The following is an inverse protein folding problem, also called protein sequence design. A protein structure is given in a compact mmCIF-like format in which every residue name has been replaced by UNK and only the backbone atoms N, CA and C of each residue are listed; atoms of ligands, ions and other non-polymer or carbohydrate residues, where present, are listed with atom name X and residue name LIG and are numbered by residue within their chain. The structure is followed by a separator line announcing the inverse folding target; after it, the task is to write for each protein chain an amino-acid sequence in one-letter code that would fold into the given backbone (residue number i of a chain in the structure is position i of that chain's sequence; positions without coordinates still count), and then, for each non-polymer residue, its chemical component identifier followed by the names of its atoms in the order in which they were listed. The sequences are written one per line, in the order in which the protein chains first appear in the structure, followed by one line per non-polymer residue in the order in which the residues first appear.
data_IF_771709652161
#
_entry.id   IF_771709652161
#
_cell.length_a   1.000
_cell.length_b   1.000
_cell.length_c   1.000
_cell.angle_alpha   90.00
_cell.angle_beta   90.00
_cell.angle_gamma   90.00
#
_symmetry.space_group_name_H-M   'P 1'
#
loop_
_entity.id
_entity.type
_entity.pdbx_description
1 polymer ?
#
# COMPACT_ATOMS: atom_id res chain seq x y z
N UNK A 1 -34.65 -27.54 15.70
CA UNK A 1 -34.91 -26.19 14.78
C UNK A 1 -33.74 -25.09 14.52
N UNK A 2 -33.04 -25.67 15.47
CA UNK A 2 -31.48 -24.22 15.18
C UNK A 2 -30.77 -23.78 14.23
N UNK A 3 -30.71 -24.88 13.34
CA UNK A 3 -29.86 -25.04 12.43
C UNK A 3 -30.12 -24.43 10.55
N UNK A 4 -30.94 -23.73 10.47
CA UNK A 4 -31.61 -23.56 9.34
C UNK A 4 -31.07 -21.68 9.70
N UNK A 5 -31.12 -20.71 10.35
CA UNK A 5 -30.67 -19.94 10.81
C UNK A 5 -30.14 -19.17 10.84
N UNK A 6 -28.52 -19.87 10.85
CA UNK A 6 -27.27 -19.20 11.07
C UNK A 6 -27.00 -19.09 9.20
N UNK A 7 -27.40 -19.75 8.60
CA UNK A 7 -26.58 -20.04 7.15
C UNK A 7 -27.59 -18.24 6.48
N UNK A 8 -29.10 -18.45 6.52
CA UNK A 8 -29.70 -17.18 5.84
C UNK A 8 -28.66 -16.11 6.69
N UNK A 9 -28.35 -15.79 7.84
CA UNK A 9 -27.69 -14.57 8.24
C UNK A 9 -25.92 -14.38 7.22
N UNK A 10 -25.43 -15.90 7.26
CA UNK A 10 -23.83 -15.36 6.76
C UNK A 10 -24.06 -14.90 5.32
N UNK A 11 -25.65 -14.86 4.54
CA UNK A 11 -25.71 -14.47 3.17
C UNK A 11 -25.90 -12.75 3.51
N UNK A 12 -26.76 -12.24 4.51
CA UNK A 12 -27.02 -11.01 4.69
C UNK A 12 -25.93 -9.95 5.52
N UNK A 13 -24.70 -11.01 5.89
CA UNK A 13 -24.07 -10.13 6.51
C UNK A 13 -23.18 -10.26 5.78
N UNK A 14 -22.91 -10.86 4.26
CA UNK A 14 -21.99 -10.46 3.05
C UNK A 14 -22.48 -9.63 2.49
N UNK A 15 -23.91 -9.03 2.35
CA UNK A 15 -24.50 -7.78 2.05
C UNK A 15 -24.47 -6.24 2.08
N UNK A 16 -24.24 -6.79 3.70
CA UNK A 16 -24.30 -5.49 4.60
C UNK A 16 -22.52 -4.75 4.88
N UNK A 17 -21.76 -5.53 4.89
CA UNK A 17 -20.04 -5.49 4.48
C UNK A 17 -19.51 -4.48 3.75
N UNK A 18 -20.11 -3.11 3.83
CA UNK A 18 -19.08 -2.22 2.88
C UNK A 18 -17.97 -1.77 4.12
N UNK A 19 -17.53 -2.18 3.75
CA UNK A 19 -15.92 -2.12 4.88
C UNK A 19 -15.47 -0.87 4.47
N UNK A 20 -15.91 -0.14 4.50
CA UNK A 20 -15.29 1.41 4.02
C UNK A 20 -14.26 1.35 5.17
N UNK A 21 -13.39 1.31 4.19
CA UNK A 21 -12.13 1.60 5.67
C UNK A 21 -11.01 2.59 4.41
N UNK A 22 -11.49 4.03 5.20
CA UNK A 22 -10.71 5.30 4.46
C UNK A 22 -8.73 5.31 5.09
N UNK A 23 -8.19 5.84 4.37
CA UNK A 23 -6.77 5.79 4.66
C UNK A 23 -6.77 7.24 5.04
N UNK A 24 -5.86 7.76 6.06
CA UNK A 24 -6.04 8.72 6.58
C UNK A 24 -4.84 9.81 5.96
N UNK A 25 -5.46 10.97 5.57
CA UNK A 25 -4.63 12.02 4.72
C UNK A 25 -3.17 12.74 5.37
N UNK A 26 -2.76 12.22 6.77
CA UNK A 26 -1.65 12.28 7.08
C UNK A 26 -0.59 11.28 6.63
N UNK A 27 -1.18 10.15 6.73
CA UNK A 27 -0.45 9.00 6.47
C UNK A 27 -0.28 9.03 4.78
N UNK A 28 -0.90 9.55 4.01
CA UNK A 28 -0.92 9.95 2.21
C UNK A 28 0.48 10.88 2.05
N UNK A 29 0.17 11.88 2.96
CA UNK A 29 0.75 12.93 3.11
C UNK A 29 2.44 13.05 3.10
N UNK A 30 2.34 11.96 4.33
CA UNK A 30 3.83 11.71 4.66
C UNK A 30 4.33 10.74 4.04
N UNK A 31 3.68 9.78 3.38
CA UNK A 31 4.30 8.84 2.52
C UNK A 31 4.94 9.43 0.62
N UNK A 32 3.55 10.37 0.53
CA UNK A 32 3.93 10.87 -0.78
C UNK A 32 5.15 12.33 -1.08
N UNK A 33 5.36 12.81 0.65
CA UNK A 33 6.38 13.71 0.68
C UNK A 33 7.60 12.78 0.36
N UNK A 34 7.91 11.62 0.75
CA UNK A 34 9.19 10.98 0.61
C UNK A 34 9.69 10.60 -0.75
N UNK A 35 8.53 10.95 -1.90
CA UNK A 35 8.96 10.46 -3.31
C UNK A 35 9.18 11.99 -4.07
N UNK A 36 8.97 13.05 -3.33
CA UNK A 36 8.93 14.69 -3.63
C UNK A 36 10.82 14.93 -2.80
N UNK A 37 10.37 14.65 -1.47
CA UNK A 37 12.01 15.09 -1.35
C UNK A 37 13.25 14.34 -1.99
N UNK A 38 12.83 12.94 -2.53
CA UNK A 38 13.78 12.73 -3.61
C UNK A 38 14.05 12.74 -4.96
N UNK A 39 12.73 13.63 -5.77
CA UNK A 39 12.29 13.18 -7.01
C UNK A 39 11.35 14.39 -6.76
N UNK A 40 11.87 15.63 -6.91
CA UNK A 40 10.46 16.92 -6.71
C UNK A 40 9.39 16.89 -8.19
N UNK A 41 10.23 16.18 -9.32
CA UNK A 41 9.10 16.22 -10.24
C UNK A 41 8.56 14.82 -10.55
N UNK A 42 8.25 13.76 -9.82
CA UNK A 42 7.88 12.53 -9.68
C UNK A 42 6.48 12.92 -10.09
N UNK A 43 5.67 13.53 -9.87
CA UNK A 43 4.24 13.93 -10.50
C UNK A 43 4.13 14.99 -11.28
N UNK A 44 4.88 15.58 -11.41
CA UNK A 44 5.04 16.51 -12.38
C UNK A 44 4.75 16.22 -13.97
N UNK A 45 3.87 17.39 -14.72
CA UNK A 45 3.07 16.91 -15.92
C UNK A 45 2.55 15.26 -15.97
N UNK A 46 1.96 14.76 -14.78
CA UNK A 46 2.02 13.27 -15.03
C UNK A 46 -0.33 13.52 -15.13
N UNK A 47 -0.54 12.31 -15.28
CA UNK A 47 -1.49 11.84 -14.95
C UNK A 47 -2.14 10.98 -13.89
N UNK A 48 -2.48 11.46 -12.60
CA UNK A 48 -2.47 10.17 -11.47
C UNK A 48 -3.97 9.79 -11.73
N UNK A 49 -4.23 8.77 -11.40
CA UNK A 49 -5.14 8.12 -11.04
C UNK A 49 -5.36 7.30 -9.73
N UNK A 50 -6.34 7.67 -9.25
CA UNK A 50 -7.04 7.17 -8.20
C UNK A 50 -8.26 6.92 -7.47
N UNK A 51 -8.59 5.67 -8.03
CA UNK A 51 -9.29 4.59 -8.44
C UNK A 51 -10.04 4.24 -6.71
N UNK A 52 -10.71 4.98 -6.15
CA UNK A 52 -11.65 4.99 -4.88
C UNK A 52 -13.08 4.26 -5.13
N UNK A 53 -13.50 4.31 -3.76
CA UNK A 53 -15.35 3.67 -3.79
C UNK A 53 -16.19 4.63 -3.60
N UNK A 54 -15.27 5.90 -3.22
CA UNK A 54 -15.72 7.12 -3.07
C UNK A 54 -15.27 8.50 -3.24
N UNK A 55 -14.87 9.19 -4.23
CA UNK A 55 -13.55 10.08 -4.53
C UNK A 55 -14.18 11.40 -3.32
N UNK A 56 -15.68 11.67 -2.85
CA UNK A 56 -15.59 12.88 -2.26
C UNK A 56 -15.16 12.01 -0.56
N UNK A 57 -15.28 11.02 -0.39
CA UNK A 57 -14.17 10.46 1.38
C UNK A 57 -13.18 10.34 0.84
N UNK A 58 -12.50 9.96 -0.46
CA UNK A 58 -11.24 10.18 -0.60
C UNK A 58 -10.15 10.68 -0.26
N UNK A 59 -9.34 10.22 1.04
CA UNK A 59 -8.52 11.22 1.15
C UNK A 59 -7.32 11.21 -0.06
N UNK A 60 -6.98 10.12 -0.72
CA UNK A 60 -6.58 10.49 -1.76
C UNK A 60 -6.40 11.59 -3.05
N UNK A 61 -7.79 11.23 -3.30
CA UNK A 61 -8.45 12.50 -4.10
C UNK A 61 -8.40 13.79 -3.53
N UNK A 62 -8.52 14.12 -2.09
CA UNK A 62 -8.60 15.45 -1.59
C UNK A 62 -7.11 15.51 -1.24
N UNK A 63 -6.12 14.80 -1.34
CA UNK A 63 -4.86 15.30 -1.26
C UNK A 63 -4.08 15.66 -2.85
N UNK A 64 -4.22 14.63 -3.90
CA UNK A 64 -3.92 15.40 -4.70
C UNK A 64 -4.52 16.33 -5.48
N UNK A 65 -5.74 16.30 -5.32
CA UNK A 65 -6.93 17.93 -6.07
C UNK A 65 -6.24 18.98 -5.14
N UNK A 66 -6.35 19.05 -4.10
CA UNK A 66 -5.67 20.27 -3.03
C UNK A 66 -4.05 20.62 -3.39
N UNK A 67 -3.41 19.47 -3.72
CA UNK A 67 -2.19 19.76 -4.64
C UNK A 67 -1.64 20.11 -5.81
N UNK A 68 -2.94 20.18 -6.49
CA UNK A 68 -3.15 19.75 -8.23
C UNK A 68 -1.25 20.90 -8.67
N UNK A 69 -1.89 22.37 -9.08
CA UNK A 69 -0.89 22.95 -8.72
C UNK A 69 0.56 23.14 -8.25
N UNK A 70 0.33 22.33 -6.75
CA UNK A 70 1.89 22.42 -6.15
C UNK A 70 2.64 21.36 -7.08
N UNK A 71 2.45 20.12 -7.08
CA UNK A 71 2.49 18.67 -7.77
C UNK A 71 2.69 19.17 -9.50
N UNK A 72 2.36 19.79 -10.17
CA UNK A 72 2.09 20.41 -11.21
C UNK A 72 1.60 19.08 -11.88
N UNK A 73 0.45 19.04 -11.75
CA UNK A 73 -0.15 17.62 -12.20
C UNK A 73 -0.47 18.11 -13.85
N UNK A 74 -0.63 17.01 -14.35
CA UNK A 74 -1.50 17.44 -15.85
C UNK A 74 -2.98 16.93 -15.29
N UNK A 75 -3.41 16.43 -15.17
CA UNK A 75 -4.78 15.59 -14.90
C UNK A 75 -4.79 14.55 -13.77
N UNK A 76 -6.05 14.77 -13.13
CA UNK A 76 -6.39 13.74 -11.99
C UNK A 76 -7.71 13.05 -12.36
N UNK A 77 -7.92 11.60 -12.19
CA UNK A 77 -9.04 11.05 -13.12
C UNK A 77 -9.26 10.13 -11.14
N UNK A 78 -10.28 10.02 -11.26
CA UNK A 78 -10.50 8.87 -10.11
C UNK A 78 -12.14 8.78 -10.57
N UNK A 79 -12.16 7.43 -9.84
CA UNK A 79 -13.60 7.00 -10.18
C UNK A 79 -14.22 6.44 -8.56
N UNK A 80 -15.63 6.34 -8.22
CA UNK A 80 -16.37 5.70 -7.53
C UNK A 80 -16.93 4.26 -7.85
N UNK A 81 -17.11 3.58 -6.33
CA UNK A 81 -17.95 2.24 -6.89
C UNK A 81 -19.16 2.42 -6.29
N UNK A 82 -20.38 1.63 -6.88
CA UNK A 82 -21.44 1.16 -6.50
C UNK A 82 -21.31 0.03 -5.50
N UNK A 83 -22.50 0.80 -3.88
CA UNK A 83 -23.04 1.63 -3.99
C UNK A 83 -22.43 3.01 -2.84
N UNK A 84 -21.74 4.23 -3.09
CA UNK A 84 -21.30 5.35 -2.76
C UNK A 84 -22.82 5.66 -2.34
N UNK A 85 -23.28 6.05 -0.72
CA UNK A 85 -24.52 6.48 -0.63
C UNK A 85 -23.96 8.27 -0.71
N UNK A 86 -22.88 9.01 -1.51
CA UNK A 86 -22.76 10.59 -0.57
C UNK A 86 -22.49 10.85 -2.29
N UNK A 87 -21.64 10.47 -2.94
CA UNK A 87 -21.53 10.69 -4.31
C UNK A 87 -22.93 11.27 -5.50
N UNK A 88 -23.53 10.86 -4.66
CA UNK A 88 -25.21 11.80 -5.36
C UNK A 88 -25.72 12.58 -4.44
N UNK A 89 -25.38 12.85 -2.74
CA UNK A 89 -26.61 13.49 -2.14
C UNK A 89 -25.89 14.73 -1.20
N UNK A 90 -24.02 14.47 -1.67
CA UNK A 90 -23.67 15.91 -1.10
C UNK A 90 -23.64 17.04 -1.70
N UNK A 91 -23.81 16.71 -3.40
CA UNK A 91 -24.12 17.73 -3.94
C UNK A 91 -25.04 19.40 -3.90
N UNK A 92 -26.63 17.97 -2.81
CA UNK A 92 -27.39 19.22 -2.67
C UNK A 92 -27.22 19.85 -0.86
N UNK A 93 -26.47 19.12 -0.32
CA UNK A 93 -26.06 19.93 1.15
C UNK A 93 -25.34 21.39 0.79
N UNK A 94 -24.31 21.40 -0.08
CA UNK A 94 -23.61 23.42 -0.53
C UNK A 94 -24.55 24.23 -1.37
N UNK A 95 -25.89 23.74 -1.36
CA UNK A 95 -26.83 24.39 -2.14
C UNK A 95 -27.45 25.27 -1.25
N UNK A 96 -27.45 26.40 -0.66
CA UNK A 96 -28.36 27.45 -0.19
C UNK A 96 -29.83 27.52 -0.58
N UNK A 97 -30.74 27.61 0.04
CA UNK A 97 -31.93 27.17 0.14
C UNK A 97 -32.80 27.26 -1.28
N UNK A 98 -32.76 26.46 -2.31
CA UNK A 98 -34.35 26.96 -2.72
C UNK A 98 -34.59 25.28 -3.08
N UNK A 99 -36.24 24.81 -2.85
CA UNK A 99 -36.63 23.86 -3.08
C UNK A 99 -37.01 23.49 -4.90
N UNK A 100 -35.92 22.92 -5.20
CA UNK A 100 -36.04 22.39 -6.78
C UNK A 100 -37.39 21.05 -6.51
N UNK A 101 -38.06 20.88 -7.25
CA UNK A 101 -39.36 20.14 -7.27
C UNK A 101 -38.74 18.65 -6.64
N UNK A 102 -39.40 18.02 -6.09
CA UNK A 102 -39.26 16.46 -5.86
C UNK A 102 -39.11 16.02 -7.48
N UNK A 103 -38.62 15.21 -8.28
CA UNK A 103 -38.88 14.39 -9.34
C UNK A 103 -38.89 13.11 -8.43
N UNK A 104 -39.78 11.99 -9.19
CA UNK A 104 -40.33 11.29 -8.46
C UNK A 104 -39.48 9.80 -9.25
N UNK A 105 -38.35 9.67 -8.65
CA UNK A 105 -38.07 8.25 -8.48
C UNK A 105 -36.70 8.49 -8.13
N UNK A 106 -36.53 7.78 -7.40
CA UNK A 106 -35.39 6.87 -6.49
C UNK A 106 -33.73 7.25 -7.12
N UNK A 107 -32.61 8.39 -6.86
CA UNK A 107 -31.67 8.39 -7.79
C UNK A 107 -30.89 7.18 -8.07
N UNK A 108 -30.61 6.85 -9.49
CA UNK A 108 -29.90 6.03 -10.09
C UNK A 108 -28.84 6.01 -9.09
N UNK A 109 -28.50 5.10 -8.09
CA UNK A 109 -26.83 4.82 -7.75
C UNK A 109 -25.84 4.38 -8.69
N UNK A 110 -25.47 5.55 -9.94
CA UNK A 110 -24.27 5.36 -10.78
C UNK A 110 -22.86 5.26 -9.87
N UNK A 111 -21.76 4.54 -10.79
CA UNK A 111 -20.66 4.72 -10.48
C UNK A 111 -20.31 6.10 -11.02
N UNK A 112 -19.46 7.04 -10.82
CA UNK A 112 -19.11 8.52 -11.12
C UNK A 112 -17.57 8.47 -11.52
N UNK A 113 -17.27 8.96 -12.95
CA UNK A 113 -15.28 9.24 -13.33
C UNK A 113 -15.49 10.77 -13.09
N UNK A 114 -14.63 11.32 -12.61
CA UNK A 114 -14.15 12.92 -11.90
C UNK A 114 -12.68 12.78 -12.76
N UNK A 115 -12.69 13.64 -13.77
CA UNK A 115 -11.65 14.32 -14.50
C UNK A 115 -11.34 15.71 -14.25
N UNK A 116 -10.11 15.98 -13.43
CA UNK A 116 -9.31 17.51 -13.05
C UNK A 116 -8.78 17.74 -14.09
N UNK A 117 -8.86 18.95 -14.76
CA UNK A 117 -7.71 19.27 -15.43
C UNK A 117 -6.83 20.62 -14.91
N UNK A 118 -7.39 21.58 -14.25
CA UNK A 118 -7.35 22.62 -13.20
C UNK A 118 -7.85 22.84 -12.54
N UNK A 119 -7.11 23.27 -11.67
CA UNK A 119 -7.97 23.98 -10.06
C UNK A 119 -7.28 25.50 -10.01
N UNK A 120 -8.39 26.49 -9.43
CA UNK A 120 -8.42 27.42 -8.80
C UNK A 120 -9.42 27.71 -7.87
N UNK A 121 -9.40 29.27 -7.22
CA UNK A 121 -10.33 29.59 -6.14
C UNK A 121 -11.21 30.29 -7.28
N UNK A 122 -12.77 30.05 -7.40
CA UNK A 122 -13.71 30.12 -7.86
C UNK A 122 -14.62 31.19 -7.57
N UNK A 123 -14.49 31.32 -5.83
CA UNK A 123 -15.37 32.42 -5.16
C UNK A 123 -14.33 33.46 -4.83
N UNK A 124 -12.73 33.45 -4.97
CA UNK A 124 -11.88 34.80 -5.04
C UNK A 124 -12.19 34.99 -3.57
N UNK A 125 -11.83 34.16 -2.69
CA UNK A 125 -11.76 34.56 -1.15
C UNK A 125 -10.67 34.49 -0.55
N UNK A 126 -9.84 33.88 -1.67
CA UNK A 126 -8.53 33.81 -1.29
C UNK A 126 -7.74 32.76 -0.81
N UNK A 127 -8.04 31.41 -0.55
CA UNK A 127 -8.26 30.05 -0.11
C UNK A 127 -9.28 29.30 -1.09
N UNK A 128 -7.73 27.98 -1.52
CA UNK A 128 -8.41 27.00 -2.90
C UNK A 128 -8.80 26.05 -2.16
N UNK A 129 -10.21 25.50 -2.11
CA UNK A 129 -10.22 24.31 -1.14
C UNK A 129 -11.36 23.29 -1.80
N UNK A 130 -12.27 22.12 -0.89
CA UNK A 130 -12.64 21.60 -1.91
C UNK A 130 -14.16 22.11 -2.48
N UNK A 131 -14.09 23.17 -1.73
CA UNK A 131 -15.89 23.81 -2.46
C UNK A 131 -15.87 24.19 -3.67
N UNK A 132 -14.58 24.96 -3.54
CA UNK A 132 -14.01 25.47 -5.21
C UNK A 132 -14.28 24.19 -6.35
N UNK A 133 -13.77 23.21 -5.83
CA UNK A 133 -13.16 21.95 -6.74
C UNK A 133 -15.28 21.57 -6.91
N UNK A 134 -15.68 21.75 -6.14
CA UNK A 134 -17.08 21.05 -6.34
C UNK A 134 -17.97 22.05 -7.19
N UNK A 135 -17.86 23.16 -7.27
CA UNK A 135 -18.30 24.50 -7.83
C UNK A 135 -17.88 24.20 -9.30
N UNK A 136 -16.61 24.01 -9.54
CA UNK A 136 -16.25 23.68 -10.76
C UNK A 136 -16.64 22.49 -11.86
N UNK A 137 -16.46 21.30 -10.81
CA UNK A 137 -17.43 20.38 -11.60
C UNK A 137 -18.45 20.81 -11.96
N UNK A 138 -19.77 21.58 -10.58
CA UNK A 138 -20.88 21.83 -11.33
C UNK A 138 -21.18 22.69 -12.53
N UNK A 139 -19.99 23.54 -12.64
CA UNK A 139 -19.83 24.88 -13.85
C UNK A 139 -19.68 23.92 -15.18
N UNK A 140 -18.83 22.81 -14.89
CA UNK A 140 -18.53 22.69 -15.97
C UNK A 140 -17.62 22.90 -17.21
N UNK A 141 -16.95 23.41 -16.77
CA UNK A 141 -15.61 24.60 -18.06
C UNK A 141 -14.99 22.76 -17.99
N UNK A 142 -13.78 23.20 -17.35
CA UNK A 142 -12.55 22.06 -17.95
C UNK A 142 -12.13 21.11 -17.10
N UNK A 143 -12.97 20.73 -15.84
CA UNK A 143 -13.33 19.45 -14.80
C UNK A 143 -14.21 18.69 -15.04
N UNK A 144 -14.53 17.47 -15.62
CA UNK A 144 -15.79 16.94 -15.93
C UNK A 144 -15.75 15.76 -14.52
N UNK A 145 -17.68 15.57 -14.67
CA UNK A 145 -18.24 14.52 -13.97
C UNK A 145 -19.25 13.86 -14.59
N UNK A 146 -18.95 12.80 -14.64
CA UNK A 146 -19.66 11.82 -15.63
C UNK A 146 -19.74 10.63 -14.86
N UNK A 147 -21.27 10.24 -14.97
CA UNK A 147 -21.48 8.79 -14.59
C UNK A 147 -21.25 7.37 -15.84
N UNK A 148 -20.03 6.59 -14.50
CA UNK A 148 -20.05 5.06 -15.59
C UNK A 148 -20.95 4.56 -16.05
N UNK A 149 -21.40 3.47 -16.89
CA UNK A 149 -22.28 2.76 -17.28
C UNK A 149 -21.87 1.50 -16.81
N UNK A 150 -20.70 1.06 -16.38
CA UNK A 150 -20.17 0.06 -14.97
C UNK A 150 -20.67 0.50 -13.68
N UNK A 151 -20.23 -0.58 -12.75
CA UNK A 151 -20.44 -0.67 -11.50
C UNK A 151 -18.85 0.21 -10.93
N UNK A 152 -18.54 0.47 -11.80
CA UNK A 152 -16.66 0.82 -11.03
C UNK A 152 -15.87 0.04 -10.80
N UNK A 153 -16.21 -1.08 -10.76
CA UNK A 153 -14.85 -2.50 -10.86
C UNK A 153 -13.63 -1.90 -11.67
N UNK A 154 -12.52 -2.09 -11.68
CA UNK A 154 -11.22 -1.85 -11.71
C UNK A 154 -10.88 -3.00 -12.87
N UNK A 155 -12.08 -3.84 -13.13
CA UNK A 155 -11.86 -4.66 -14.41
C UNK A 155 -12.56 -4.60 -15.22
N UNK A 156 -13.35 -3.63 -14.99
CA UNK A 156 -14.59 -3.00 -16.26
C UNK A 156 -13.67 -2.55 -17.36
N UNK A 157 -14.46 -2.55 -18.94
CA UNK A 157 -13.34 -1.87 -19.78
C UNK A 157 -13.51 -0.54 -19.71
N UNK A 158 -14.48 -0.01 -18.80
CA UNK A 158 -14.50 1.79 -18.63
C UNK A 158 -13.68 2.23 -17.44
N UNK A 159 -13.17 1.94 -16.47
CA UNK A 159 -11.80 1.56 -15.58
C UNK A 159 -10.46 1.45 -16.18
N UNK A 160 -10.34 0.47 -17.07
CA UNK A 160 -9.43 0.11 -18.01
C UNK A 160 -8.70 1.19 -18.63
N UNK A 161 -9.66 1.50 -19.28
CA UNK A 161 -9.42 2.83 -20.40
C UNK A 161 -9.04 4.26 -19.69
N UNK A 162 -9.59 4.10 -18.30
CA UNK A 162 -8.86 5.55 -17.19
C UNK A 162 -7.83 5.16 -16.84
N UNK A 163 -7.39 3.65 -16.58
CA UNK A 163 -6.13 3.71 -16.05
C UNK A 163 -4.77 3.12 -17.40
N UNK A 164 -5.27 2.89 -18.51
CA UNK A 164 -4.58 3.47 -19.50
C UNK A 164 -3.81 4.93 -20.10
N UNK A 165 -4.95 5.89 -19.48
CA UNK A 165 -4.79 6.95 -19.71
C UNK A 165 -3.55 7.57 -18.60
N UNK A 166 -3.51 6.81 -17.48
CA UNK A 166 -3.05 7.34 -16.22
C UNK A 166 -1.38 6.75 -16.20
N UNK A 167 -0.44 7.55 -15.55
CA UNK A 167 0.90 7.47 -15.76
C UNK A 167 1.22 6.75 -14.44
N UNK A 168 0.50 7.71 -13.33
CA UNK A 168 1.07 6.64 -12.01
C UNK A 168 -0.71 6.63 -10.92
N UNK A 169 -0.46 5.45 -10.85
CA UNK A 169 -1.71 4.96 -10.05
C UNK A 169 -1.57 4.80 -8.59
N UNK A 170 -2.45 5.88 -7.21
CA UNK A 170 -2.08 5.70 -6.03
C UNK A 170 -3.24 6.05 -5.13
N UNK A 171 -3.44 4.47 -4.69
CA UNK A 171 -5.05 4.01 -3.74
C UNK A 171 -4.78 3.12 -2.90
N UNK A 172 -5.62 2.82 -2.15
CA UNK A 172 -5.83 1.90 -1.25
C UNK A 172 -6.59 0.25 -2.14
N UNK A 173 -6.58 -0.02 -3.04
CA UNK A 173 -7.10 -1.26 -3.65
C UNK A 173 -7.91 -2.14 -2.08
N UNK A 174 -8.71 -2.94 -2.96
CA UNK A 174 -9.48 -4.27 -2.14
C UNK A 174 -8.74 -5.08 -1.83
N UNK A 175 -8.32 -5.75 -0.55
CA UNK A 175 -7.16 -6.43 -0.23
C UNK A 175 -7.53 -7.76 -0.70
N UNK A 176 -8.50 -8.47 -0.88
CA UNK A 176 -8.94 -9.56 -1.47
C UNK A 176 -8.91 -10.28 -3.16
N UNK A 177 -8.90 -8.67 -3.81
CA UNK A 177 -8.23 -8.42 -5.69
C UNK A 177 -6.80 -8.25 -5.43
N UNK A 178 -6.47 -7.95 -4.27
CA UNK A 178 -5.06 -7.51 -4.15
C UNK A 178 -3.52 -8.18 -5.49
N UNK A 179 -4.13 -9.41 -5.57
CA UNK A 179 -2.97 -10.12 -6.72
C UNK A 179 -3.29 -9.94 -8.17
N UNK A 180 -4.43 -9.74 -8.26
CA UNK A 180 -5.04 -9.58 -9.41
C UNK A 180 -4.98 -8.05 -9.99
N UNK A 181 -5.36 -6.78 -8.85
CA UNK A 181 -4.75 -5.80 -9.18
C UNK A 181 -3.50 -5.71 -9.38
N UNK A 182 -2.41 -5.70 -8.30
CA UNK A 182 -1.25 -5.67 -8.88
C UNK A 182 -0.82 -6.23 -10.40
N UNK A 183 -1.23 -7.57 -10.29
CA UNK A 183 -1.11 -8.54 -11.80
C UNK A 183 -1.52 -6.75 -13.31
N UNK A 184 -2.77 -6.36 -12.69
CA UNK A 184 -3.21 -5.47 -13.94
C UNK A 184 -2.33 -4.28 -13.91
N UNK A 185 -1.83 -3.68 -12.71
CA UNK A 185 -0.85 -2.61 -13.05
C UNK A 185 0.49 -2.92 -13.47
N UNK A 186 1.16 -4.34 -13.65
CA UNK A 186 2.26 -4.23 -14.29
C UNK A 186 1.77 -4.71 -15.69
N UNK A 187 0.99 -5.27 -16.14
CA UNK A 187 0.55 -5.83 -17.78
C UNK A 187 0.00 -4.40 -18.13
N UNK A 188 -0.20 -3.20 -17.70
CA UNK A 188 -0.27 -1.79 -18.37
C UNK A 188 0.68 -1.07 -17.86
N UNK A 189 1.21 -2.11 -17.59
CA UNK A 189 2.93 -0.85 -17.29
C UNK A 189 3.24 0.23 -16.38
N UNK A 190 2.22 0.65 -15.60
CA UNK A 190 2.08 1.36 -14.54
C UNK A 190 2.83 1.98 -13.21
N UNK A 191 3.19 2.88 -13.38
CA UNK A 191 3.64 3.64 -11.90
C UNK A 191 3.14 3.29 -11.06
N UNK A 192 3.25 2.85 -9.86
CA UNK A 192 1.91 3.30 -8.63
C UNK A 192 2.62 2.90 -7.56
N UNK A 193 1.53 3.77 -6.56
CA UNK A 193 1.86 3.34 -4.99
C UNK A 193 0.59 3.30 -4.34
N UNK A 194 0.82 1.88 -3.94
CA UNK A 194 -0.79 1.31 -3.45
C UNK A 194 -1.17 0.65 -1.77
N UNK A 195 -1.70 0.76 -1.20
CA UNK A 195 -1.44 0.22 0.04
C UNK A 195 -1.57 -1.69 -0.14
N UNK A 196 -1.26 -2.54 1.16
CA UNK A 196 -1.33 -3.63 1.09
C UNK A 196 -1.15 -4.54 2.07
N UNK A 197 -1.29 -5.65 2.31
CA UNK A 197 -1.69 -6.09 3.50
C UNK A 197 -0.25 -6.64 3.21
N UNK A 198 1.16 -6.94 5.03
CA UNK A 198 2.05 -6.97 4.83
C UNK A 198 2.13 -8.37 3.87
N UNK A 199 1.59 -9.38 4.60
CA UNK A 199 1.98 -10.52 3.97
C UNK A 199 2.04 -10.61 2.44
N UNK A 200 1.74 -9.27 1.58
CA UNK A 200 1.80 -9.19 0.37
C UNK A 200 3.11 -9.40 -0.16
N UNK A 201 3.94 -9.02 0.47
CA UNK A 201 5.45 -9.45 0.53
C UNK A 201 5.98 -10.84 0.07
N UNK A 202 5.36 -11.87 0.82
CA UNK A 202 5.63 -13.42 0.76
C UNK A 202 5.10 -14.04 -0.78
N UNK A 203 3.85 -13.35 -1.21
CA UNK A 203 2.91 -14.00 -2.16
C UNK A 203 4.22 -14.18 -3.28
N UNK A 204 4.56 -15.25 -3.83
CA UNK A 204 5.50 -15.81 -4.85
C UNK A 204 5.71 -14.79 -6.49
N UNK A 205 4.04 -13.97 -6.26
CA UNK A 205 4.46 -13.08 -7.65
C UNK A 205 5.02 -11.92 -7.44
N UNK A 206 4.52 -11.37 -5.77
CA UNK A 206 5.08 -9.96 -5.72
C UNK A 206 6.50 -10.16 -5.19
N UNK A 207 7.01 -11.38 -4.47
CA UNK A 207 8.13 -11.48 -3.84
C UNK A 207 9.19 -11.86 -5.44
N UNK A 208 8.86 -12.36 -6.22
CA UNK A 208 9.75 -12.08 -7.45
C UNK A 208 10.06 -10.57 -7.97
N UNK A 209 9.03 -10.10 -8.33
CA UNK A 209 9.00 -8.68 -8.60
C UNK A 209 10.41 -7.85 -7.44
N UNK A 210 9.95 -7.77 -6.24
CA UNK A 210 10.96 -7.42 -4.76
C UNK A 210 12.22 -7.88 -5.83
N UNK A 211 12.73 -8.97 -5.39
CA UNK A 211 14.26 -9.82 -5.91
C UNK A 211 14.42 -9.00 -6.95
N UNK A 212 13.74 -9.06 -8.31
CA UNK A 212 14.13 -8.53 -9.50
C UNK A 212 13.95 -6.78 -9.31
N UNK A 213 13.90 -6.35 -8.11
CA UNK A 213 13.75 -4.97 -8.12
C UNK A 213 12.59 -4.27 -9.01
N UNK A 214 11.62 -4.57 -9.08
CA UNK A 214 10.38 -3.73 -10.24
C UNK A 214 9.37 -3.74 -9.15
N UNK A 215 9.35 -3.91 -7.78
CA UNK A 215 8.38 -2.98 -6.56
C UNK A 215 9.23 -3.25 -5.31
N UNK A 216 8.94 -2.73 -4.78
CA UNK A 216 9.51 -2.37 -3.15
C UNK A 216 8.71 -1.88 -2.32
N UNK A 217 9.05 -1.76 -0.85
CA UNK A 217 8.10 -1.37 0.08
C UNK A 217 8.21 0.33 -0.16
N UNK A 218 7.18 1.04 0.18
CA UNK A 218 7.27 2.66 0.37
C UNK A 218 8.35 2.96 1.55
N UNK A 219 7.99 4.46 2.12
CA UNK A 219 8.68 4.63 3.07
C UNK A 219 8.54 4.28 4.64
N UNK A 220 8.44 3.15 4.76
CA UNK A 220 8.27 2.14 5.80
C UNK A 220 7.63 1.01 6.29
N UNK A 221 7.98 0.06 7.45
CA UNK A 221 6.89 -1.05 7.78
C UNK A 221 6.12 -0.81 8.93
N UNK A 222 5.42 -1.76 8.78
CA UNK A 222 4.55 -1.62 10.45
C UNK A 222 2.98 0.04 10.63
N UNK A 223 3.94 0.35 11.58
CA UNK A 223 2.61 1.54 12.13
C UNK A 223 3.27 2.81 11.35
N UNK A 224 3.67 2.73 10.01
CA UNK A 224 3.28 3.29 9.21
C UNK A 224 2.37 4.15 8.47
N UNK A 225 1.39 3.16 8.28
CA UNK A 225 0.05 3.52 8.22
C UNK A 225 -1.16 3.71 10.08
N UNK A 226 -1.40 4.68 10.28
CA UNK A 226 -1.60 5.03 11.72
C UNK A 226 -2.93 4.48 12.04
N UNK A 227 -3.66 4.03 10.67
CA UNK A 227 -5.24 3.05 10.80
C UNK A 227 -6.09 3.88 9.82
N UNK A 228 -7.22 2.97 9.70
CA UNK A 228 -8.21 3.26 8.59
C UNK A 228 -9.49 4.21 9.18
N UNK A 229 -10.22 5.41 9.20
CA UNK A 229 -11.14 5.67 9.68
C UNK A 229 -12.16 4.65 9.16
N UNK A 230 -13.49 4.16 10.00
CA UNK A 230 -14.54 3.46 9.60
C UNK A 230 -15.75 3.91 9.71
N UNK A 231 -16.57 2.94 9.78
CA UNK A 231 -18.13 3.85 9.68
C UNK A 231 -18.23 3.96 11.22
N UNK A 232 -19.35 4.60 11.30
CA UNK A 232 -20.01 4.46 12.77
C UNK A 232 -20.73 2.97 13.56
N UNK A 233 -21.17 2.24 12.82
CA UNK A 233 -21.63 1.20 12.53
C UNK A 233 -21.09 0.16 12.69
N UNK A 234 -19.42 0.46 12.32
CA UNK A 234 -18.28 -0.67 12.93
C UNK A 234 -18.05 -0.37 14.32
N UNK A 235 -17.92 -1.92 14.76
CA UNK A 235 -17.82 -2.08 16.28
C UNK A 235 -16.35 -2.27 16.52
N UNK A 236 -15.98 -1.50 17.61
CA UNK A 236 -14.41 -0.54 17.60
C UNK A 236 -14.37 -2.20 18.95
N UNK A 237 -13.01 -3.15 18.07
CA UNK A 237 -12.56 -4.42 19.17
C UNK A 237 -11.16 -4.20 19.31
N UNK A 238 -10.64 -4.29 20.63
CA UNK A 238 -9.26 -4.23 20.52
C UNK A 238 -8.41 -2.48 21.26
N UNK A 239 -7.51 -3.00 21.20
CA UNK A 239 -6.47 -2.04 21.67
C UNK A 239 -6.18 -1.12 20.94
N UNK A 240 -6.36 -1.57 19.77
CA UNK A 240 -6.00 -0.86 18.45
C UNK A 240 -7.07 -0.02 17.84
N UNK A 241 -8.15 0.28 18.04
CA UNK A 241 -9.56 1.04 18.08
C UNK A 241 -9.05 2.55 18.69
N UNK A 242 -9.26 3.71 18.14
CA UNK A 242 -9.36 4.81 18.87
C UNK A 242 -10.90 5.72 18.29
N UNK A 243 -10.48 6.56 18.98
CA UNK A 243 -11.46 7.92 18.32
C UNK A 243 -10.73 9.35 18.19
N UNK A 244 -10.56 9.56 17.21
CA UNK A 244 -10.36 10.84 17.05
C UNK A 244 -10.80 12.38 17.65
N UNK A 245 -9.92 13.08 17.76
CA UNK A 245 -10.66 14.44 18.17
C UNK A 245 -11.83 15.08 17.06
N UNK A 246 -11.67 15.07 16.19
CA UNK A 246 -12.65 14.94 15.22
C UNK A 246 -14.03 13.74 15.59
N UNK A 247 -14.10 13.11 16.52
CA UNK A 247 -14.98 11.51 16.14
C UNK A 247 -15.16 10.85 15.21
N UNK A 248 -13.91 10.48 14.86
CA UNK A 248 -13.64 9.80 13.99
C UNK A 248 -13.25 8.60 14.41
N UNK A 249 -14.07 7.33 14.10
CA UNK A 249 -13.42 5.73 14.54
C UNK A 249 -12.49 5.48 13.85
N UNK A 250 -11.31 5.24 14.30
CA UNK A 250 -10.05 4.90 13.80
C UNK A 250 -9.59 3.34 14.22
N UNK A 251 -9.54 2.23 13.29
CA UNK A 251 -9.04 0.72 13.53
C UNK A 251 -7.53 0.51 12.78
N UNK A 252 -6.61 0.99 13.43
CA UNK A 252 -5.18 0.35 13.54
C UNK A 252 -5.23 -1.02 13.24
N UNK A 253 -4.50 -1.47 12.17
CA UNK A 253 -4.01 -2.68 11.59
C UNK A 253 -2.86 -2.30 11.70
N UNK A 254 -1.55 -3.43 12.52
CA UNK A 254 -0.12 -3.30 12.63
C UNK A 254 0.09 -3.95 11.24
N UNK A 255 -0.72 -4.19 10.54
CA UNK A 255 -0.25 -5.33 9.04
C UNK A 255 -0.71 -4.73 7.85
N UNK A 256 -0.50 -3.28 7.29
CA UNK A 256 -0.87 -2.48 6.24
C UNK A 256 0.82 -2.36 6.26
N UNK A 257 0.98 -1.74 4.63
CA UNK A 257 2.14 -1.31 4.45
C UNK A 257 1.94 -0.50 3.12
N UNK A 258 3.03 0.14 2.64
CA UNK A 258 2.84 0.89 1.11
C UNK A 258 3.57 0.01 0.00
N UNK A 259 3.59 -0.72 -1.02
CA UNK A 259 4.17 -1.40 -2.17
C UNK A 259 3.78 -0.20 -3.49
N UNK A 260 4.89 -0.26 -3.97
CA UNK A 260 5.27 0.62 -4.34
C UNK A 260 6.07 0.44 -5.97
N UNK A 261 6.62 1.01 -7.01
CA UNK A 261 7.59 1.37 -7.77
C UNK A 261 8.08 2.76 -8.30
N UNK A 262 7.67 3.54 -7.27
CA UNK A 262 7.97 4.92 -7.29
C UNK A 262 9.28 4.78 -6.82
N UNK A 263 10.25 5.53 -6.81
CA UNK A 263 11.37 5.87 -6.11
C UNK A 263 11.32 6.84 -5.16
N UNK A 264 12.64 6.15 -4.38
CA UNK A 264 12.32 7.10 -2.96
C UNK A 264 13.72 7.25 -2.36
N UNK A 265 13.90 8.17 -1.34
CA UNK A 265 15.37 8.33 -0.75
C UNK A 265 15.91 6.95 0.32
N UNK A 266 14.89 6.26 1.28
CA UNK A 266 14.89 5.29 2.07
C UNK A 266 15.63 4.11 1.24
N UNK A 267 15.37 3.53 0.18
CA UNK A 267 15.50 2.45 -0.92
C UNK A 267 16.82 2.56 -1.40
N UNK A 268 17.42 3.74 -1.54
CA UNK A 268 19.10 4.17 -1.55
C UNK A 268 20.46 4.69 -0.16
N UNK A 269 19.60 4.09 0.80
CA UNK A 269 20.11 4.66 2.20
C UNK A 269 20.85 3.47 2.70
N UNK A 270 22.54 3.36 2.69
CA UNK A 270 22.78 2.32 2.75
C UNK A 270 22.77 1.75 4.61
N UNK A 271 22.16 0.59 5.04
CA UNK A 271 22.29 0.37 6.21
C UNK A 271 23.69 0.63 7.03
N UNK A 272 23.90 0.83 8.35
CA UNK A 272 25.60 0.90 9.12
C UNK A 272 25.43 -0.96 9.12
N UNK A 273 26.37 -2.05 9.24
CA UNK A 273 27.08 -2.55 9.66
C UNK A 273 28.24 -2.87 10.50
N UNK A 274 27.79 -3.55 11.31
CA UNK A 274 28.80 -4.54 12.21
C UNK A 274 29.67 -5.17 11.42
N UNK A 275 31.28 -5.46 12.10
CA UNK A 275 31.86 -6.62 11.91
C UNK A 275 31.03 -8.02 12.45
N UNK A 276 31.21 -9.20 12.40
CA UNK A 276 31.26 -10.78 13.14
C UNK A 276 31.54 -10.73 13.98
N UNK A 277 32.73 -9.95 14.24
CA UNK A 277 33.34 -9.75 15.71
C UNK A 277 32.71 -8.80 16.71
N UNK A 278 32.35 -7.63 16.41
CA UNK A 278 31.89 -6.66 17.18
C UNK A 278 30.15 -6.81 17.23
N UNK A 279 29.36 -7.71 16.05
CA UNK A 279 27.82 -7.73 16.59
C UNK A 279 28.10 -8.94 17.68
N UNK A 280 29.21 -10.31 17.64
CA UNK A 280 29.25 -10.71 18.53
C UNK A 280 29.27 -10.60 20.21
N UNK A 281 29.83 -9.27 19.67
CA UNK A 281 30.96 -8.58 21.01
C UNK A 281 29.82 -8.01 21.81
N UNK A 282 29.25 -6.82 21.26
CA UNK A 282 28.59 -5.60 21.40
C UNK A 282 26.79 -5.36 20.83
N UNK A 283 26.30 -6.76 20.22
CA UNK A 283 25.23 -7.02 20.10
C UNK A 283 24.28 -6.97 21.57
N UNK A 284 23.20 -5.52 20.84
CA UNK A 284 21.77 -5.67 22.38
C UNK A 284 21.29 -6.99 22.24
N UNK A 285 21.20 -8.09 21.28
CA UNK A 285 20.40 -9.39 20.78
C UNK A 285 21.24 -10.35 21.81
N UNK A 286 20.79 -10.89 22.91
CA UNK A 286 21.22 -11.91 23.83
C UNK A 286 21.21 -13.26 23.02
N UNK A 287 20.72 -13.51 21.86
CA UNK A 287 20.81 -14.83 20.44
C UNK A 287 22.11 -14.33 20.15
N UNK A 288 22.70 -13.59 20.00
CA UNK A 288 24.09 -12.90 18.83
C UNK A 288 25.25 -12.98 20.04
N UNK A 289 24.83 -11.82 21.15
CA UNK A 289 25.79 -11.30 22.08
C UNK A 289 26.71 -12.10 23.03
N UNK A 290 27.51 -12.67 22.64
CA UNK A 290 28.39 -13.41 23.39
C UNK A 290 28.71 -15.09 22.72
N UNK A 291 28.08 -15.49 21.67
CA UNK A 291 28.31 -16.56 21.05
C UNK A 291 29.77 -16.29 20.15
N UNK A 292 30.05 -17.70 19.87
CA UNK A 292 31.51 -17.89 19.38
C UNK A 292 31.33 -17.54 17.93
N UNK A 293 29.85 -17.94 17.63
CA UNK A 293 30.41 -17.61 15.72
C UNK A 293 28.47 -17.51 15.46
N UNK A 294 28.57 -17.11 14.35
CA UNK A 294 26.54 -17.11 14.01
C UNK A 294 26.68 -18.76 13.56
N UNK A 295 25.07 -19.28 14.15
CA UNK A 295 24.53 -20.00 13.55
C UNK A 295 24.64 -20.51 11.97
N UNK A 296 24.69 -21.77 11.52
CA UNK A 296 24.81 -22.31 10.53
C UNK A 296 23.53 -23.13 9.98
N UNK A 297 22.97 -23.00 8.98
CA UNK A 297 21.77 -24.06 8.50
C UNK A 297 22.30 -25.44 8.35
N UNK A 298 21.63 -26.13 8.02
CA UNK A 298 21.51 -27.54 7.97
C UNK A 298 21.90 -28.07 6.49
N UNK A 299 20.62 -27.36 5.83
CA UNK A 299 20.24 -27.63 4.57
C UNK A 299 20.41 -27.07 3.98
N UNK A 300 21.21 -25.09 4.16
CA UNK A 300 21.72 -24.01 2.88
C UNK A 300 22.91 -23.65 3.57
N UNK A 301 23.93 -23.01 2.51
CA UNK A 301 25.03 -22.62 2.85
C UNK A 301 25.01 -21.46 3.50
N UNK A 302 24.01 -21.05 4.29
CA UNK A 302 23.90 -19.94 4.76
C UNK A 302 24.15 -19.64 6.31
N UNK A 303 24.67 -18.58 6.83
CA UNK A 303 24.69 -18.06 8.27
C UNK A 303 22.72 -17.46 8.62
N UNK A 304 22.86 -18.07 9.76
CA UNK A 304 21.22 -17.38 10.23
C UNK A 304 21.27 -16.24 10.76
N UNK A 305 20.74 -15.05 10.75
CA UNK A 305 21.11 -13.99 11.70
C UNK A 305 19.52 -13.23 11.61
N UNK A 306 18.70 -13.49 13.04
CA UNK A 306 18.13 -13.65 13.56
C UNK A 306 16.94 -12.50 13.55
N UNK A 307 18.19 -11.39 13.18
CA UNK A 307 17.95 -9.68 13.71
C UNK A 307 18.85 -8.83 12.20
N UNK A 308 17.92 -7.70 11.95
CA UNK A 308 18.10 -7.10 11.13
C UNK A 308 19.56 -6.04 11.25
N UNK A 309 19.68 -5.80 12.33
CA UNK A 309 20.77 -4.54 12.55
C UNK A 309 22.14 -5.16 13.14
N UNK A 310 22.10 -7.31 13.50
CA UNK A 310 23.16 -7.93 13.25
C UNK A 310 23.43 -8.62 12.27
N UNK A 311 23.12 -8.06 11.08
CA UNK A 311 23.70 -8.14 9.82
C UNK A 311 24.91 -7.62 9.89
N UNK A 312 26.49 -9.03 9.61
CA UNK A 312 27.62 -8.75 9.36
C UNK A 312 28.36 -8.07 7.97
N UNK A 313 28.61 -6.99 8.27
CA UNK A 313 29.23 -6.31 7.27
C UNK A 313 30.87 -6.67 6.35
N UNK A 314 30.92 -7.60 7.40
CA UNK A 314 32.16 -8.19 6.41
C UNK A 314 32.23 -10.45 6.03
N UNK A 315 30.86 -10.45 6.27
CA UNK A 315 30.24 -11.31 5.43
C UNK A 315 30.38 -11.98 4.34
N UNK A 316 30.90 -12.84 3.34
CA UNK A 316 30.56 -12.99 2.38
C UNK A 316 29.97 -13.92 1.82
N UNK A 317 29.25 -14.70 2.61
CA UNK A 317 28.62 -15.72 2.06
C UNK A 317 26.83 -15.51 2.34
N UNK A 318 26.43 -16.27 1.95
CA UNK A 318 24.80 -16.35 2.13
C UNK A 318 24.69 -16.33 3.45
N UNK A 319 23.33 -14.81 3.88
CA UNK A 319 22.94 -14.91 5.20
C UNK A 319 21.30 -14.76 5.06
N UNK A 320 20.54 -15.48 6.07
CA UNK A 320 18.83 -15.81 6.26
C UNK A 320 18.95 -14.73 7.08
N UNK A 321 17.83 -13.81 6.54
CA UNK A 321 17.66 -12.48 7.23
C UNK A 321 15.96 -12.63 7.43
N UNK A 322 15.61 -11.65 8.72
CA UNK A 322 14.10 -11.47 8.95
C UNK A 322 13.63 -10.53 7.67
N UNK A 323 12.41 -11.10 7.59
CA UNK A 323 11.10 -10.59 6.13
C UNK A 323 11.27 -8.79 6.65
N UNK A 324 11.62 -8.66 8.05
CA UNK A 324 11.38 -7.37 8.08
C UNK A 324 13.03 -6.59 7.50
N UNK A 325 13.90 -7.10 7.19
CA UNK A 325 14.96 -6.79 6.19
C UNK A 325 14.51 -6.08 5.26
N UNK A 326 13.58 -6.17 4.55
CA UNK A 326 13.05 -5.40 3.61
C UNK A 326 12.75 -3.53 3.83
N UNK A 327 12.23 -3.64 4.75
CA UNK A 327 12.06 -2.28 5.24
C UNK A 327 13.58 -1.15 5.19
N UNK A 328 14.69 -1.85 5.25
CA UNK A 328 15.68 -1.25 5.03
C UNK A 328 16.43 -2.08 4.00
N UNK A 329 15.99 -2.39 3.15
CA UNK A 329 16.50 -3.39 1.55
C UNK A 329 17.46 -1.80 0.88
N UNK A 330 18.04 -2.15 0.53
CA UNK A 330 18.74 -1.20 -0.54
C UNK A 330 19.73 -2.28 -1.55
N UNK A 331 19.34 -1.79 -2.64
CA UNK A 331 19.66 -3.21 -3.48
C UNK A 331 21.11 -2.37 -4.35
N UNK A 332 21.80 -1.50 -3.69
CA UNK A 332 23.16 -0.69 -4.01
C UNK A 332 24.37 -1.63 -3.11
N UNK A 333 23.16 -1.96 -1.96
CA UNK A 333 24.19 -2.68 -0.66
C UNK A 333 24.08 -4.33 -0.68
N UNK A 334 23.05 -4.91 -0.87
CA UNK A 334 22.19 -6.52 -1.04
C UNK A 334 21.88 -6.55 -2.19
N UNK A 335 22.10 -8.02 -2.48
CA UNK A 335 21.48 -8.96 -3.24
C UNK A 335 20.12 -9.62 -2.59
N UNK A 336 18.95 -9.57 -3.15
CA UNK A 336 18.47 -10.95 -2.81
C UNK A 336 18.42 -11.98 -3.50
N UNK A 337 18.63 -13.00 -3.27
CA UNK A 337 18.66 -14.68 -3.33
C UNK A 337 17.62 -15.20 -3.82
N UNK A 338 17.24 -15.00 -2.69
CA UNK A 338 15.49 -16.29 -2.67
C UNK A 338 15.01 -15.74 -1.29
N UNK A 339 13.91 -16.63 -1.25
CA UNK A 339 12.78 -16.61 0.11
C UNK A 339 12.65 -18.42 0.68
N UNK A 340 13.16 -18.18 1.79
CA UNK A 340 13.23 -19.99 2.24
C UNK A 340 11.89 -20.48 2.35
N UNK A 341 11.02 -19.71 2.63
CA UNK A 341 9.49 -19.86 2.43
C UNK A 341 8.45 -20.18 0.73
N UNK A 342 9.42 -19.93 -0.21
CA UNK A 342 8.96 -19.76 -1.75
C UNK A 342 10.23 -20.88 -2.73
N UNK A 343 8.66 -21.57 -2.38
CA UNK A 343 9.10 -22.89 -3.77
C UNK A 343 9.27 -22.34 -4.93
N UNK A 344 10.52 -22.75 -5.36
CA UNK A 344 11.27 -22.04 -6.50
C UNK A 344 12.46 -21.16 -6.62
N UNK A 345 12.25 -20.11 -5.32
CA UNK A 345 13.50 -19.60 -4.63
C UNK A 345 14.69 -19.83 -4.02
N UNK A 346 14.12 -20.63 -3.81
CA UNK A 346 15.64 -21.14 -3.11
C UNK A 346 16.48 -22.69 -3.04
N UNK A 347 15.85 -23.15 -4.50
CA UNK A 347 16.59 -25.08 -4.61
C UNK A 347 18.11 -24.57 -4.84
N UNK A 348 18.53 -23.40 -5.44
CA UNK A 348 19.99 -23.32 -6.07
C UNK A 348 21.04 -22.83 -4.85
N UNK A 349 20.18 -22.89 -3.52
CA UNK A 349 21.00 -22.36 -2.39
C UNK A 349 21.07 -23.49 -1.54
N UNK A 350 20.09 -24.78 -2.01
CA UNK A 350 19.83 -26.00 -1.17
C UNK A 350 21.53 -27.02 -0.89
N UNK A 351 21.26 -27.18 -0.06
CA UNK A 351 22.67 -28.72 0.09
C UNK A 351 22.05 -29.40 -0.06
N UNK A 352 23.08 -30.77 -0.56
CA UNK A 352 22.09 -32.21 -0.77
C UNK A 352 21.62 -32.82 0.43
N UNK A 353 21.17 -31.93 1.97
CA UNK A 353 20.78 -32.88 3.07
C UNK A 353 19.31 -32.63 2.76
N UNK A 354 18.54 -33.68 3.05
CA UNK A 354 17.16 -34.04 2.89
C UNK A 354 16.45 -33.04 4.25
N UNK A 355 15.57 -32.63 4.05
CA UNK A 355 14.51 -31.66 5.09
C UNK A 355 13.55 -32.26 4.70
N UNK A 356 12.86 -32.53 6.31
CA UNK A 356 11.07 -32.99 6.14
C UNK A 356 10.41 -31.96 5.48
N UNK A 357 10.72 -30.65 5.64
CA UNK A 357 9.90 -28.91 5.14
C UNK A 357 10.82 -28.77 4.46
N UNK A 358 10.03 -27.65 3.70
CA UNK A 358 10.44 -26.86 3.19
C UNK A 358 11.42 -25.41 3.69
N UNK A 359 10.90 -25.29 5.23
CA UNK A 359 11.80 -23.95 5.64
C UNK A 359 13.40 -24.46 6.11
N UNK A 360 14.47 -23.63 7.06
CA UNK A 360 15.82 -23.52 6.91
C UNK A 360 15.78 -24.36 7.91
N UNK A 361 16.70 -24.88 8.28
CA UNK A 361 17.05 -26.02 9.82
C UNK A 361 18.57 -25.31 10.70
N UNK A 362 18.45 -25.43 11.92
CA UNK A 362 19.33 -25.62 12.58
C UNK A 362 19.90 -26.65 13.84
N UNK A 363 20.52 -27.02 13.76
CA UNK A 363 20.72 -28.53 14.34
C UNK A 363 19.30 -29.46 14.41
N UNK A 364 18.46 -29.33 13.40
CA UNK A 364 17.49 -30.14 13.06
C UNK A 364 16.30 -29.85 13.61
N UNK A 365 16.24 -28.33 13.87
CA UNK A 365 15.24 -27.79 14.35
C UNK A 365 14.56 -26.63 13.25
N UNK A 366 13.30 -26.58 12.88
CA UNK A 366 13.23 -25.61 11.66
C UNK A 366 12.62 -24.26 12.66
N UNK A 367 13.45 -23.37 11.66
CA UNK A 367 13.41 -21.67 11.52
C UNK A 367 12.19 -21.03 10.93
N UNK A 368 12.13 -19.83 11.28
CA UNK A 368 11.01 -18.91 11.10
C UNK A 368 11.42 -18.64 9.21
N UNK A 369 10.53 -18.23 8.64
CA UNK A 369 11.26 -18.16 7.07
C UNK A 369 11.93 -16.58 7.31
N UNK A 370 13.23 -16.65 6.08
CA UNK A 370 14.32 -15.75 6.29
C UNK A 370 14.63 -15.82 4.97
N UNK A 371 14.47 -14.31 4.50
CA UNK A 371 15.19 -13.94 3.11
C UNK A 371 16.70 -13.71 3.18
N UNK A 372 16.92 -14.97 1.74
CA UNK A 372 18.43 -15.26 1.35
C UNK A 372 19.04 -14.18 0.90
N UNK A 373 20.11 -13.02 1.39
CA UNK A 373 20.37 -12.45 1.10
C UNK A 373 22.24 -12.31 0.79
N UNK A 374 22.84 -11.66 -0.10
CA UNK A 374 24.36 -11.68 0.00
C UNK A 374 24.83 -10.27 -0.22
N UNK A 375 25.81 -9.33 0.77
CA UNK A 375 26.25 -8.27 0.64
C UNK A 375 26.88 -7.71 -0.12
N UNK A 376 26.67 -6.90 -0.73
CA UNK A 376 27.56 -6.63 -2.24
C UNK A 376 28.96 -5.62 -2.39
N UNK A 377 28.64 -4.78 -0.97
CA UNK A 377 30.15 -3.75 -0.59
C UNK A 377 30.36 -4.37 1.13
N UNK A 378 31.03 -5.50 1.07
CA UNK A 378 31.87 -6.31 1.60
C UNK A 378 32.80 -5.39 2.59
N UNK A 379 33.18 -5.13 3.70
CA UNK A 379 34.03 -4.15 4.35
C UNK A 379 35.05 -5.22 4.46
N UNK A 380 36.33 -4.93 4.01
CA UNK A 380 37.69 -5.36 4.01
C UNK A 380 38.28 -5.58 5.60
#
# INVERSE_FOLDING_TARGET
MARKSSIKNLKNARRAKNDEFYTQYGDIQKEIEKYLEYNPDTFRNKVVYCNCDDPFESNFFRYFVLNFNKLGLKQLITTSCKPSPVANTQLELFGNGKTLSKSKGRPKITANKFTINEVFDIDADGEFNLKDVAKQLKANKNNEWVPLEGDGDFRSDECISLLEQSDIVVTNPPFSLFREYVKQLFDHKKRFLIIGNINCITYKEVFQKIKSNEIWLGNGMGRWISGFIVPESYDLYGTEARIDENGNRIVATNNCLWLTNLDHGRRHQPMPLMTMAENLKYSKHKEIKGKRSYDKYDNYDAIEVPFTDAIPGDYKGVMGVPVTFLDKYNPEQFEILGNSNVRGEREHLMNKKKSATDCTYINGIPQYARILIKNKKVKK
#
